data_IF_090589294333
#
_entry.id   IF_090589294333
#
_cell.length_a   1.000
_cell.length_b   1.000
_cell.length_c   1.000
_cell.angle_alpha   90.00
_cell.angle_beta   90.00
_cell.angle_gamma   90.00
#
_symmetry.space_group_name_H-M   'P 1'
#
loop_
_entity.id
_entity.type
_entity.pdbx_description
1 polymer ?
#
# COMPACT_ATOMS: atom_id res chain seq x y z
N UNK A 1 15.84 17.91 9.85
CA UNK A 1 14.89 16.73 10.50
C UNK A 1 13.38 16.91 10.71
N UNK A 2 12.88 16.37 9.14
CA UNK A 2 11.25 16.43 9.05
C UNK A 2 10.61 15.31 8.39
N UNK A 3 10.41 14.44 9.17
CA UNK A 3 9.74 13.43 8.60
C UNK A 3 8.85 13.35 7.45
N UNK A 4 9.04 12.60 6.49
CA UNK A 4 8.48 13.10 5.14
C UNK A 4 6.74 12.14 5.12
N UNK A 5 5.67 12.29 5.31
CA UNK A 5 4.23 11.56 4.82
C UNK A 5 4.48 11.68 3.60
N UNK A 6 4.42 10.37 3.13
CA UNK A 6 3.89 9.50 1.63
C UNK A 6 2.21 9.27 1.44
N UNK A 7 1.78 9.88 0.17
CA UNK A 7 0.16 9.08 0.22
C UNK A 7 0.43 8.20 -0.79
N UNK A 8 -0.32 7.09 -0.82
CA UNK A 8 -0.42 6.84 -2.33
C UNK A 8 -1.78 5.94 -2.75
N UNK A 9 -2.13 5.76 -3.70
CA UNK A 9 -3.55 5.32 -4.30
C UNK A 9 -3.14 4.53 -4.98
N UNK A 10 -4.37 3.03 -4.84
CA UNK A 10 -4.04 1.71 -5.28
C UNK A 10 -5.30 1.74 -5.82
N UNK A 11 -5.34 1.60 -7.35
CA UNK A 11 -6.49 1.48 -8.33
C UNK A 11 -7.02 -0.51 -8.06
N UNK A 12 -7.75 -0.68 -8.15
CA UNK A 12 -8.47 -1.95 -7.83
C UNK A 12 -9.22 -2.11 -9.13
N UNK A 13 -8.81 -2.63 -10.21
CA UNK A 13 -9.31 -2.90 -11.74
C UNK A 13 -9.75 -4.27 -11.56
N UNK A 14 -10.91 -4.52 -11.24
CA UNK A 14 -11.44 -5.92 -12.15
C UNK A 14 -11.27 -6.30 -13.48
N UNK A 15 -10.56 -7.44 -13.91
CA UNK A 15 -10.66 -7.39 -15.23
C UNK A 15 -12.05 -8.76 -15.20
N UNK A 16 -12.05 -9.19 -16.05
CA UNK A 16 -13.75 -10.39 -16.47
C UNK A 16 -14.80 -10.27 -15.64
N UNK A 17 -14.77 -8.93 -15.13
CA UNK A 17 -16.50 -9.18 -14.50
C UNK A 17 -15.91 -9.49 -12.86
N UNK A 18 -14.92 -9.05 -12.11
CA UNK A 18 -14.48 -9.69 -11.18
C UNK A 18 -15.39 -8.87 -9.72
N UNK A 19 -16.22 -9.31 -8.89
CA UNK A 19 -17.24 -8.65 -7.73
C UNK A 19 -16.36 -9.32 -6.65
N UNK A 20 -15.64 -10.03 -6.54
CA UNK A 20 -15.25 -10.60 -5.40
C UNK A 20 -14.67 -9.44 -4.76
N UNK A 21 -14.93 -10.05 -3.00
CA UNK A 21 -13.92 -8.94 -1.74
C UNK A 21 -12.40 -8.77 -1.86
N UNK A 22 -11.94 -8.19 -1.91
CA UNK A 22 -10.51 -7.90 -2.19
C UNK A 22 -9.36 -7.46 -0.67
N UNK A 23 -8.72 -8.07 0.11
CA UNK A 23 -8.24 -8.39 0.84
C UNK A 23 -6.85 -7.47 0.48
N UNK A 24 -6.88 -6.22 0.85
CA UNK A 24 -5.55 -4.79 1.27
C UNK A 24 -4.83 -5.54 2.03
N UNK A 25 -3.52 -5.40 2.21
CA UNK A 25 -2.57 -5.98 3.07
C UNK A 25 -1.46 -4.67 2.73
N UNK A 26 -0.84 -4.35 3.67
CA UNK A 26 0.39 -2.90 3.52
C UNK A 26 1.69 -3.57 4.40
N UNK A 27 2.62 -3.79 4.25
CA UNK A 27 4.04 -4.08 4.61
C UNK A 27 4.73 -3.08 4.65
N UNK A 28 5.63 -2.30 5.23
CA UNK A 28 6.47 -1.95 5.27
C UNK A 28 7.48 -3.02 4.80
N UNK A 29 8.66 -3.09 4.04
CA UNK A 29 9.68 -3.99 4.01
C UNK A 29 10.88 -3.27 4.08
N UNK A 30 11.19 -1.83 4.48
CA UNK A 30 12.70 -1.57 4.21
C UNK A 30 12.45 0.03 4.54
N UNK A 31 11.94 -0.15 6.11
CA UNK A 31 11.88 1.21 6.52
C UNK A 31 11.97 1.59 7.86
N UNK A 32 12.74 2.00 8.46
CA UNK A 32 13.27 2.79 9.84
C UNK A 32 12.38 2.57 10.78
N UNK A 33 12.94 1.64 11.83
CA UNK A 33 12.17 2.20 13.07
C UNK A 33 11.19 3.54 13.46
N UNK A 34 9.82 3.69 13.38
CA UNK A 34 8.95 5.00 13.78
C UNK A 34 8.17 5.16 11.87
N UNK A 35 8.35 3.95 10.54
CA UNK A 35 6.99 4.01 9.90
C UNK A 35 6.06 3.77 10.41
N UNK A 36 4.67 4.56 9.87
CA UNK A 36 3.29 3.85 10.12
C UNK A 36 2.68 3.70 8.83
N UNK A 37 2.50 2.82 8.17
CA UNK A 37 1.57 2.59 7.24
C UNK A 37 -0.23 1.95 7.58
N UNK A 38 -0.89 2.67 6.77
CA UNK A 38 -2.25 2.90 6.79
C UNK A 38 -2.93 2.76 5.97
N UNK A 39 -3.60 1.53 5.76
CA UNK A 39 -4.64 1.47 3.73
C UNK A 39 -5.68 1.21 4.23
N UNK A 40 -5.91 1.96 3.77
CA UNK A 40 -8.01 2.98 3.62
C UNK A 40 -8.48 2.82 2.65
N UNK A 41 -9.49 1.96 2.08
CA UNK A 41 -10.10 0.93 2.63
C UNK A 41 -9.08 0.04 2.14
N UNK A 42 -8.91 -1.30 3.53
CA UNK A 42 -8.36 -2.05 3.44
C UNK A 42 -9.18 -3.74 3.24
N UNK A 43 -10.49 -3.59 2.40
CA UNK A 43 -11.11 -3.99 2.01
C UNK A 43 -11.91 -3.75 0.84
N UNK A 44 -11.99 -4.19 -0.60
CA UNK A 44 -12.38 -3.45 -1.86
C UNK A 44 -13.29 -4.27 -2.32
N UNK A 45 -14.81 -4.02 -2.69
CA UNK A 45 -15.31 -5.47 -2.94
C UNK A 45 -15.29 -4.82 -4.70
N UNK A 46 -15.35 -5.66 -5.55
CA UNK A 46 -15.44 -5.59 -7.57
C UNK A 46 -14.49 -4.20 -7.59
N UNK A 47 -14.67 -3.43 -8.20
CA UNK A 47 -13.87 -1.75 -8.41
C UNK A 47 -14.03 -1.02 -7.91
N UNK A 48 -12.78 -0.82 -7.07
CA UNK A 48 -11.89 0.53 -6.29
C UNK A 48 -11.00 0.63 -6.14
N UNK A 49 -10.85 1.88 -5.20
CA UNK A 49 -9.46 2.87 -5.31
C UNK A 49 -9.01 2.51 -3.42
N UNK A 50 -8.21 2.13 -2.84
CA UNK A 50 -7.49 2.41 -1.83
C UNK A 50 -6.66 3.12 -1.85
N UNK A 51 -6.46 3.88 -0.77
CA UNK A 51 -5.89 4.54 -0.46
C UNK A 51 -4.91 4.36 0.96
N UNK A 52 -3.05 4.26 0.61
CA UNK A 52 -2.19 4.42 1.49
C UNK A 52 -1.38 5.49 1.97
N UNK A 53 -1.64 5.82 3.20
CA UNK A 53 -1.02 6.84 3.95
C UNK A 53 0.52 6.25 4.65
N UNK A 54 1.74 6.96 4.19
CA UNK A 54 2.88 6.10 5.12
C UNK A 54 3.08 7.47 6.02
N UNK A 55 3.43 7.04 7.06
CA UNK A 55 4.18 8.44 7.91
C UNK A 55 5.17 8.01 8.61
N UNK A 56 5.97 9.25 8.35
CA UNK A 56 7.44 8.34 8.81
C UNK A 56 7.90 9.41 10.06
N UNK A 57 8.10 9.29 11.23
CA UNK A 57 8.42 9.63 12.17
C UNK A 57 10.46 10.08 12.63
N UNK A 58 11.23 9.92 11.57
CA UNK A 58 12.09 9.90 11.67
C UNK A 58 12.81 9.69 10.38
N UNK A 59 14.28 10.45 10.19
CA UNK A 59 15.25 10.29 8.90
C UNK A 59 15.25 8.99 8.08
N UNK A 60 14.00 9.22 6.94
CA UNK A 60 14.13 7.88 6.09
C UNK A 60 15.14 7.67 5.33
N UNK A 61 15.64 6.94 5.61
CA UNK A 61 17.03 6.81 4.17
C UNK A 61 16.19 6.23 3.26
N UNK A 62 17.24 6.76 2.04
CA UNK A 62 16.71 6.69 0.74
C UNK A 62 16.73 4.47 0.80
N UNK A 63 15.26 4.28 0.21
CA UNK A 63 15.23 3.23 -0.24
C UNK A 63 13.47 1.89 0.58
N UNK A 64 12.88 3.02 0.70
CA UNK A 64 11.65 2.41 1.26
C UNK A 64 11.04 1.63 0.33
N UNK A 65 10.72 0.58 0.48
CA UNK A 65 9.89 -0.16 -0.31
C UNK A 65 8.63 -0.75 0.45
N UNK A 66 7.45 -0.35 -0.15
CA UNK A 66 6.10 -1.04 0.67
C UNK A 66 5.69 -2.11 -0.09
N UNK A 67 5.40 -3.35 0.67
CA UNK A 67 5.01 -4.29 -0.29
C UNK A 67 3.07 -4.15 -0.10
N UNK A 68 2.19 -4.38 -1.09
CA UNK A 68 0.67 -3.71 -0.96
C UNK A 68 0.12 -5.58 -1.66
N UNK A 69 0.00 -6.38 -0.37
CA UNK A 69 -0.83 -7.62 -1.35
C UNK A 69 -2.10 -7.39 -1.14
N UNK A 70 -2.71 -7.72 -2.27
CA UNK A 70 -4.25 -7.84 -2.58
C UNK A 70 -4.78 -9.29 -2.98
N UNK A 71 -5.64 -9.94 -1.87
CA UNK A 71 -6.02 -11.09 -2.17
C UNK A 71 -7.39 -11.10 -1.79
N UNK A 72 -8.09 -11.79 -3.20
CA UNK A 72 -9.04 -11.97 -3.85
C UNK A 72 -9.96 -13.03 -4.17
N UNK A 73 -10.49 -14.17 -3.26
CA UNK A 73 -11.44 -15.42 -3.14
C UNK A 73 -10.58 -16.71 -4.14
N UNK A 74 -9.33 -16.33 -3.90
CA UNK A 74 -8.47 -17.37 -5.09
C UNK A 74 -7.21 -16.76 -5.92
N UNK A 75 -7.42 -15.32 -6.14
CA UNK A 75 -6.52 -14.59 -6.68
C UNK A 75 -5.51 -13.59 -5.66
N UNK A 76 -4.29 -13.84 -5.78
CA UNK A 76 -2.90 -13.10 -4.97
C UNK A 76 -2.35 -12.45 -5.37
N UNK A 77 -2.60 -11.11 -5.38
CA UNK A 77 -1.62 -9.56 -6.58
C UNK A 77 -0.99 -8.97 -5.26
N UNK A 78 0.60 -8.75 -5.84
CA UNK A 78 1.69 -8.30 -4.84
C UNK A 78 1.92 -7.71 -5.68
N UNK A 79 1.44 -5.93 -5.40
CA UNK A 79 2.53 -4.76 -5.79
C UNK A 79 3.65 -4.23 -4.90
N UNK A 80 4.60 -3.65 -5.37
CA UNK A 80 5.52 -2.75 -4.84
C UNK A 80 5.95 -1.61 -4.76
N UNK A 81 5.46 -0.77 -3.73
CA UNK A 81 5.52 0.87 -4.06
C UNK A 81 7.05 1.18 -3.87
N UNK A 82 7.45 1.98 -4.49
CA UNK A 82 8.97 2.25 -4.24
C UNK A 82 8.66 3.89 -3.86
N UNK A 83 9.15 4.34 -2.47
CA UNK A 83 9.22 6.08 -2.03
C UNK A 83 10.63 6.76 -2.26
N UNK A 84 10.82 7.27 -3.20
CA UNK A 84 11.63 7.63 -4.12
C UNK A 84 11.68 9.28 -3.55
N UNK A 85 12.41 9.59 -2.56
CA UNK A 85 12.00 10.91 -1.96
C UNK A 85 13.92 11.63 -2.63
N UNK A 86 13.81 12.67 -3.48
CA UNK A 86 14.33 13.19 -4.16
C UNK A 86 15.16 14.23 -3.19
#
# INVERSE_FOLDING_TARGET
MSGSSGTTTVSLTPTNGFTGTVDLNVLAVCAPAGVTTTITPATLVGSGQATVQVQTNGATPAGNILAITGRSGGLLQAAYVQFGCT
#
